data_IF_585293069130
#
_entry.id   IF_585293069130
#
_cell.length_a   1.000
_cell.length_b   1.000
_cell.length_c   1.000
_cell.angle_alpha   90.00
_cell.angle_beta   90.00
_cell.angle_gamma   90.00
#
_symmetry.space_group_name_H-M   'P 1'
#
loop_
_entity.id
_entity.type
_entity.pdbx_description
1 polymer ?
#
# COMPACT_ATOMS: atom_id res chain seq x y z
N UNK A 1 -9.96 0.10 -0.40
CA UNK A 1 -9.61 -0.02 0.88
C UNK A 1 -10.79 -0.95 2.01
N UNK A 2 -11.85 -0.73 2.03
CA UNK A 2 -13.64 -1.08 2.83
C UNK A 2 -13.46 -2.63 2.39
N UNK A 3 -13.28 -3.03 1.04
CA UNK A 3 -13.79 -4.06 0.41
C UNK A 3 -12.36 -4.91 0.70
N UNK A 4 -11.45 -4.47 -0.02
CA UNK A 4 -10.11 -5.33 0.73
C UNK A 4 -9.82 -6.01 1.72
N UNK A 5 -10.19 -4.72 2.77
CA UNK A 5 -10.16 -5.84 4.57
C UNK A 5 -11.15 -6.69 4.48
N UNK A 6 -12.27 -5.97 4.19
CA UNK A 6 -13.19 -6.92 4.42
C UNK A 6 -12.96 -8.63 4.12
N UNK A 7 -12.67 -8.32 2.98
CA UNK A 7 -11.95 -10.03 1.85
C UNK A 7 -11.16 -10.59 2.92
N UNK A 8 -9.72 -9.25 3.07
CA UNK A 8 -8.97 -10.29 3.05
C UNK A 8 -9.14 -10.52 4.81
N UNK A 9 -9.86 -10.13 5.76
CA UNK A 9 -10.38 -10.70 7.32
C UNK A 9 -11.15 -12.27 7.02
N UNK A 10 -12.32 -12.02 6.07
CA UNK A 10 -13.15 -13.33 5.70
C UNK A 10 -12.04 -14.64 5.68
N UNK A 11 -11.33 -14.31 4.71
CA UNK A 11 -10.23 -15.28 3.68
C UNK A 11 -9.41 -15.78 5.17
N UNK A 12 -8.82 -14.52 5.63
CA UNK A 12 -7.78 -14.79 6.97
C UNK A 12 -8.22 -15.92 7.92
N UNK A 13 -10.06 -15.47 8.40
CA UNK A 13 -10.77 -16.53 9.38
C UNK A 13 -10.29 -17.94 8.67
N UNK A 14 -11.06 -17.95 7.66
CA UNK A 14 -11.13 -19.59 6.89
C UNK A 14 -9.97 -20.21 6.76
N UNK A 15 -8.92 -19.59 7.05
CA UNK A 15 -7.49 -20.08 6.92
C UNK A 15 -7.01 -20.82 8.15
N UNK A 16 -7.05 -19.73 9.17
CA UNK A 16 -6.56 -20.10 10.39
C UNK A 16 -7.75 -20.98 11.30
N UNK A 17 -9.36 -21.01 10.46
CA UNK A 17 -10.00 -22.20 11.09
C UNK A 17 -9.56 -23.26 10.71
N UNK A 18 -8.97 -23.72 9.72
CA UNK A 18 -8.58 -25.02 9.10
C UNK A 18 -7.57 -25.54 9.20
N UNK A 19 -6.43 -25.02 10.49
CA UNK A 19 -4.70 -24.99 10.82
C UNK A 19 -4.31 -25.18 10.06
N UNK A 20 -4.20 -24.55 8.87
CA UNK A 20 -3.42 -24.70 8.04
C UNK A 20 -1.88 -23.70 7.86
N UNK A 21 -1.94 -23.03 8.94
CA UNK A 21 -0.83 -22.04 8.76
C UNK A 21 -0.75 -21.45 9.66
N UNK A 22 0.66 -20.75 10.33
CA UNK A 22 0.47 -20.25 11.28
C UNK A 22 -0.49 -18.62 11.06
N UNK A 23 -0.58 -18.20 11.88
CA UNK A 23 -1.26 -16.81 11.84
C UNK A 23 0.32 -15.49 11.52
N UNK A 24 1.43 -15.94 11.73
CA UNK A 24 2.59 -15.29 11.61
C UNK A 24 2.74 -15.36 9.97
N UNK A 25 2.55 -16.52 9.62
CA UNK A 25 2.85 -17.21 7.96
C UNK A 25 1.75 -16.49 7.21
N UNK A 26 0.84 -16.02 7.77
CA UNK A 26 -0.33 -15.67 6.93
C UNK A 26 -0.49 -14.33 6.76
N UNK A 27 -0.10 -13.64 7.49
CA UNK A 27 0.44 -11.91 7.86
C UNK A 27 1.31 -11.84 7.07
N UNK A 28 2.25 -12.27 6.45
CA UNK A 28 3.60 -11.80 5.81
C UNK A 28 2.93 -12.26 4.13
N UNK A 29 2.29 -13.14 3.96
CA UNK A 29 2.01 -13.51 2.64
C UNK A 29 1.12 -13.02 2.10
N UNK A 30 0.03 -12.09 2.93
CA UNK A 30 -1.20 -11.05 2.53
C UNK A 30 -0.27 -10.12 2.40
N UNK A 31 0.73 -9.57 3.64
CA UNK A 31 1.34 -7.89 3.34
C UNK A 31 2.21 -8.38 1.92
N UNK A 32 3.12 -9.37 1.71
CA UNK A 32 3.15 -9.17 0.48
C UNK A 32 2.74 -9.27 -1.11
N UNK A 33 1.38 -10.06 -0.80
CA UNK A 33 0.25 -9.81 -2.08
C UNK A 33 -0.21 -8.52 -2.28
N UNK A 34 -0.38 -7.53 -1.61
CA UNK A 34 -0.78 -6.55 -1.25
C UNK A 34 0.42 -5.38 -1.67
N UNK A 35 1.67 -5.93 -1.37
CA UNK A 35 2.87 -5.03 -1.69
C UNK A 35 2.92 -5.43 -3.39
N UNK A 36 2.95 -6.58 -4.10
CA UNK A 36 2.96 -6.55 -5.44
C UNK A 36 2.09 -6.55 -6.14
N UNK A 37 0.46 -6.20 -5.10
CA UNK A 37 -0.43 -5.93 -5.90
C UNK A 37 -0.51 -4.52 -6.79
N UNK A 38 -0.11 -3.51 -5.44
CA UNK A 38 0.28 -1.97 -5.13
C UNK A 38 1.35 -2.00 -6.54
N UNK A 39 2.67 -2.63 -6.52
CA UNK A 39 3.72 -2.59 -7.74
C UNK A 39 2.79 -2.33 -9.06
N UNK A 40 2.49 -3.82 -8.91
CA UNK A 40 1.92 -4.49 -10.56
C UNK A 40 0.56 -3.09 -10.99
N UNK A 41 0.04 -2.57 -9.94
CA UNK A 41 -1.00 -1.33 -10.53
C UNK A 41 -0.50 -0.09 -10.57
N UNK A 42 0.51 0.05 -9.92
CA UNK A 42 1.35 1.46 -10.22
C UNK A 42 2.21 1.37 -11.74
N UNK A 43 2.66 0.42 -11.72
CA UNK A 43 3.45 -0.26 -13.08
C UNK A 43 2.74 0.26 -14.09
N UNK A 44 1.06 -0.16 -14.06
CA UNK A 44 -0.18 -0.36 -15.28
C UNK A 44 -0.31 1.07 -15.30
N UNK A 45 -0.51 1.67 -14.34
CA UNK A 45 -1.24 3.01 -14.06
C UNK A 45 0.16 4.38 -14.82
N UNK A 46 1.28 3.82 -14.84
CA UNK A 46 2.19 4.54 -15.50
C UNK A 46 2.11 4.41 -16.79
N UNK A 47 1.67 4.15 -17.46
CA UNK A 47 1.59 3.60 -18.94
C UNK A 47 0.38 4.42 -19.09
N UNK A 48 -0.86 4.52 -18.57
CA UNK A 48 -1.97 5.78 -18.59
C UNK A 48 -1.49 6.80 -19.00
N UNK A 49 -2.14 7.22 -20.31
CA UNK A 49 -1.57 8.90 -20.80
C UNK A 49 -3.03 9.97 -20.48
N UNK A 50 -3.56 10.85 -20.68
CA UNK A 50 -4.55 12.20 -20.41
C UNK A 50 -5.64 11.43 -20.72
N UNK A 51 -5.42 11.37 -22.11
CA UNK A 51 -6.28 10.13 -23.01
C UNK A 51 -7.65 9.58 -22.29
N UNK A 52 -6.97 8.84 -21.27
CA UNK A 52 -7.53 7.29 -20.58
C UNK A 52 -8.20 7.51 -19.25
N UNK A 53 -8.11 8.60 -18.64
CA UNK A 53 -9.10 9.38 -17.51
C UNK A 53 -9.80 8.42 -16.84
N UNK A 54 -10.58 7.11 -17.29
CA UNK A 54 -11.54 6.63 -16.73
C UNK A 54 -11.29 4.87 -16.38
N UNK A 55 -9.86 4.58 -17.16
CA UNK A 55 -8.73 3.20 -17.29
C UNK A 55 -7.88 3.92 -15.94
N UNK A 56 -7.47 4.79 -15.77
CA UNK A 56 -6.22 5.49 -14.37
C UNK A 56 -7.37 5.61 -13.45
N UNK A 57 -8.70 6.03 -12.93
CA UNK A 57 -9.53 5.44 -12.34
C UNK A 57 -9.18 4.20 -11.74
N UNK A 58 -10.08 4.03 -12.44
CA UNK A 58 -10.09 1.87 -12.52
C UNK A 58 -9.17 1.68 -11.69
N UNK A 59 -7.68 1.65 -12.19
CA UNK A 59 -6.65 1.28 -11.86
C UNK A 59 -5.98 1.65 -10.24
N UNK A 60 -6.59 2.84 -10.12
CA UNK A 60 -6.38 3.45 -8.91
C UNK A 60 -7.18 2.43 -7.80
N UNK A 61 -8.67 2.21 -8.26
CA UNK A 61 -9.32 1.89 -6.96
C UNK A 61 -8.91 0.27 -7.04
N UNK A 62 -8.15 -0.26 -8.34
CA UNK A 62 -7.76 -1.56 -7.91
C UNK A 62 -6.51 -1.70 -7.05
N UNK A 63 -5.47 -0.67 -7.02
CA UNK A 63 -4.74 -0.51 -6.42
C UNK A 63 -4.90 -0.26 -4.77
N UNK A 64 -5.50 0.65 -4.18
CA UNK A 64 -6.24 0.88 -3.10
C UNK A 64 -7.62 -0.16 -2.29
N UNK A 65 -7.52 -1.06 -3.76
CA UNK A 65 -8.19 -2.38 -3.03
C UNK A 65 -7.03 -3.53 -2.34
N UNK A 66 -6.39 -3.52 -3.42
CA UNK A 66 -5.05 -4.41 -3.16
C UNK A 66 -4.08 -3.63 -2.02
N UNK A 67 -4.01 -2.85 -1.30
CA UNK A 67 -3.98 -2.15 -0.20
C UNK A 67 -4.41 -2.71 1.05
N UNK A 68 -5.72 -2.88 0.73
CA UNK A 68 -6.36 -2.88 2.01
C UNK A 68 -6.60 -4.63 2.55
N UNK A 69 -5.72 -5.34 1.45
CA UNK A 69 -5.36 -6.47 2.11
C UNK A 69 -4.14 -6.74 2.92
N UNK A 70 -3.13 -5.35 3.10
CA UNK A 70 -2.27 -4.85 3.91
C UNK A 70 -2.18 -5.02 5.78
N UNK A 71 -3.93 -4.61 5.87
CA UNK A 71 -4.23 -4.69 6.94
C UNK A 71 -4.45 -5.32 8.01
N UNK A 72 -4.38 -6.52 7.68
CA UNK A 72 -4.55 -8.21 7.91
C UNK A 72 -3.19 -8.45 8.62
N UNK A 73 -1.86 -7.52 8.11
CA UNK A 73 -0.90 -7.88 8.49
C UNK A 73 0.23 -6.73 9.44
N UNK A 74 -0.40 -5.51 8.62
CA UNK A 74 0.57 -4.26 9.73
C UNK A 74 0.69 -4.39 10.75
N UNK A 75 -0.95 -4.17 11.37
CA UNK A 75 -1.01 -3.93 12.87
C UNK A 75 -0.13 -4.60 14.07
N UNK A 76 -0.39 -5.53 13.25
CA UNK A 76 -0.20 -6.80 14.18
C UNK A 76 1.49 -7.12 14.28
N UNK A 77 2.32 -7.15 13.32
CA UNK A 77 4.01 -6.82 13.42
C UNK A 77 4.54 -6.09 14.27
N UNK A 78 4.29 -5.36 14.90
CA UNK A 78 4.53 -4.53 15.51
C UNK A 78 4.00 -5.16 17.07
N UNK A 79 3.07 -5.74 16.77
CA UNK A 79 2.22 -5.28 18.54
C UNK A 79 3.06 -7.42 18.68
N UNK A 80 3.38 -8.08 17.44
CA UNK A 80 4.42 -9.49 17.59
C UNK A 80 5.92 -9.05 18.05
N UNK A 81 6.42 -7.92 17.85
CA UNK A 81 7.17 -7.32 18.36
C UNK A 81 7.85 -7.21 19.35
N UNK A 82 6.93 -6.52 19.85
CA UNK A 82 6.88 -5.69 21.29
C UNK A 82 5.40 -5.73 21.99
N UNK A 83 4.85 -6.60 22.46
CA UNK A 83 3.36 -6.15 23.18
C UNK A 83 3.34 -5.25 24.05
N UNK A 84 4.30 -4.96 25.08
CA UNK A 84 4.47 -4.01 26.01
C UNK A 84 4.57 -2.55 25.72
N UNK A 85 5.00 -2.05 24.09
CA UNK A 85 5.76 -0.88 23.75
C UNK A 85 5.07 -0.38 22.28
N UNK A 86 4.12 -1.33 21.93
CA UNK A 86 3.85 -1.28 20.69
C UNK A 86 3.03 0.06 20.00
N UNK A 87 2.10 0.59 21.26
CA UNK A 87 1.79 1.77 21.14
C UNK A 87 2.67 3.30 20.36
N UNK A 88 3.60 2.99 21.75
CA UNK A 88 5.02 3.72 21.45
C UNK A 88 5.39 3.26 19.80
N UNK A 89 5.55 2.39 19.75
CA UNK A 89 6.43 2.40 18.49
C UNK A 89 5.73 2.54 17.49
N UNK A 90 4.26 2.16 16.95
CA UNK A 90 3.40 2.39 15.96
C UNK A 90 3.62 3.79 16.31
N UNK A 91 3.17 4.64 16.67
CA UNK A 91 3.30 6.26 17.12
C UNK A 91 4.68 6.89 16.68
N UNK A 92 5.79 6.26 16.73
CA UNK A 92 7.51 6.45 16.05
C UNK A 92 7.49 6.66 14.52
N UNK A 93 6.80 5.39 14.08
CA UNK A 93 6.47 4.91 12.66
C UNK A 93 5.93 5.75 11.72
N UNK A 94 4.48 5.95 12.67
CA UNK A 94 3.75 6.90 11.86
C UNK A 94 4.28 8.33 11.75
N UNK A 95 4.78 8.83 12.40
CA UNK A 95 5.97 9.88 12.90
C UNK A 95 6.78 10.00 11.68
N UNK A 96 7.91 8.94 11.40
CA UNK A 96 8.73 8.30 10.63
C UNK A 96 8.02 8.79 9.03
N UNK A 97 6.99 7.81 9.09
CA UNK A 97 6.28 7.75 7.30
C UNK A 97 5.71 9.21 7.27
N UNK A 98 4.96 9.87 8.38
CA UNK A 98 4.50 11.32 7.81
C UNK A 98 5.81 12.13 7.36
N UNK A 99 6.77 12.43 8.10
CA UNK A 99 7.64 12.98 7.86
C UNK A 99 8.01 12.73 5.98
N UNK A 100 8.46 11.11 6.07
CA UNK A 100 8.63 10.45 4.32
C UNK A 100 7.70 11.29 3.29
N UNK A 101 6.34 11.33 4.23
CA UNK A 101 5.25 11.56 2.71
C UNK A 101 5.55 13.49 2.89
N UNK A 102 5.93 14.13 3.90
CA UNK A 102 6.05 15.45 3.34
C UNK A 102 6.94 15.79 2.67
N UNK A 103 7.94 14.71 2.42
CA UNK A 103 9.24 15.31 1.85
C UNK A 103 9.26 14.66 0.32
N UNK A 104 8.18 13.70 0.08
CA UNK A 104 7.84 13.04 -1.68
C UNK A 104 7.47 14.34 -2.55
N UNK A 105 6.84 14.70 -2.30
CA UNK A 105 5.71 15.73 -3.12
C UNK A 105 6.97 16.93 -3.41
N UNK A 106 7.72 17.38 -2.54
CA UNK A 106 9.14 18.16 -3.09
C UNK A 106 9.64 16.86 -4.13
N UNK A 107 10.56 16.39 -3.80
CA UNK A 107 11.00 15.17 -4.82
C UNK A 107 10.33 15.40 -5.69
N UNK A 108 8.69 14.77 -6.26
CA UNK A 108 8.22 14.76 -7.08
C UNK A 108 8.26 16.19 -8.04
N UNK A 109 7.59 17.06 -7.49
CA UNK A 109 8.20 18.58 -8.05
C UNK A 109 9.33 18.60 -8.75
N UNK A 110 10.07 18.66 -8.10
CA UNK A 110 11.36 18.46 -8.33
C UNK A 110 11.83 17.81 -9.86
N UNK A 111 11.78 16.82 -9.61
CA UNK A 111 11.69 15.44 -11.06
C UNK A 111 10.43 16.25 -12.33
N UNK A 112 8.92 16.64 -12.10
CA UNK A 112 8.36 16.76 -12.90
C UNK A 112 8.74 18.26 -13.87
N UNK A 113 9.69 19.56 -12.97
CA UNK A 113 10.19 20.45 -12.79
C UNK A 113 10.91 20.45 -14.46
N UNK A 114 11.57 19.19 -14.51
CA UNK A 114 12.63 18.83 -15.31
C UNK A 114 12.16 18.82 -16.77
N UNK A 115 10.81 17.89 -16.81
CA UNK A 115 10.45 17.63 -17.91
C UNK A 115 9.74 18.58 -18.87
N UNK A 116 8.70 19.46 -17.89
CA UNK A 116 8.22 20.77 -18.60
C UNK A 116 9.26 21.87 -19.08
N UNK A 117 10.49 21.99 -19.26
CA UNK A 117 11.68 22.96 -19.17
C UNK A 117 11.70 22.64 -20.67
N UNK A 118 12.06 20.98 -20.96
CA UNK A 118 12.41 20.73 -21.98
C UNK A 118 11.71 20.34 -23.13
N UNK A 119 10.24 20.59 -23.20
CA UNK A 119 9.31 20.50 -23.67
C UNK A 119 8.28 21.69 -24.19
N UNK A 120 8.98 23.00 -24.61
CA UNK A 120 8.03 24.14 -24.26
C UNK A 120 8.56 24.12 -25.79
N UNK A 121 7.84 23.99 -26.94
CA UNK A 121 7.64 24.93 -28.52
C UNK A 121 7.67 25.85 -28.47
N UNK A 122 8.21 27.17 -28.41
CA UNK A 122 7.88 28.11 -28.78
C UNK A 122 6.69 28.16 -30.19
#
# INVERSE_FOLDING_TARGET
MWLGSTISSAISEKIYNKNLVTVTTLRKVFQSISLFGIAIALVVLSFFGPEQKYLAVATAVVCLTAEGFSTAGFIVNQLDLSPNYAGVIMCLLNCIVTLICAVIPIITSAILRNDSVSNIPY
#
